data_IF_319125305286
#
_entry.id   IF_319125305286
#
_cell.length_a   1.000
_cell.length_b   1.000
_cell.length_c   1.000
_cell.angle_alpha   90.00
_cell.angle_beta   90.00
_cell.angle_gamma   90.00
#
_symmetry.space_group_name_H-M   'P 1'
#
loop_
_entity.id
_entity.type
_entity.pdbx_description
1 polymer ?
#
# COMPACT_ATOMS: atom_id res chain seq x y z
N UNK A 1 -8.51 18.84 -0.06
CA UNK A 1 -8.19 17.84 -0.82
C UNK A 1 -7.88 16.65 -0.69
N UNK A 2 -9.09 16.15 -1.27
CA UNK A 2 -8.80 14.55 -0.66
C UNK A 2 -7.74 13.58 -0.55
N UNK A 3 -7.17 13.47 0.31
CA UNK A 3 -5.59 12.74 0.33
C UNK A 3 -6.63 11.47 -0.01
N UNK A 4 -5.68 10.55 -1.41
CA UNK A 4 -6.00 9.02 -1.38
C UNK A 4 -4.90 8.35 -1.37
N UNK A 5 -5.30 6.93 -0.50
CA UNK A 5 -4.23 6.15 -0.55
C UNK A 5 -4.09 4.90 -1.43
N UNK A 6 -3.04 4.26 -1.38
CA UNK A 6 -3.18 2.69 -2.17
C UNK A 6 -2.22 2.00 -1.39
N UNK A 7 -2.88 0.44 -0.95
CA UNK A 7 -2.15 -0.31 -0.45
C UNK A 7 -0.68 -1.56 -1.38
N UNK A 8 0.29 -1.25 -0.94
CA UNK A 8 1.56 -2.08 -1.56
C UNK A 8 1.55 -3.43 -1.02
N UNK A 9 1.34 -4.74 -1.87
CA UNK A 9 2.04 -5.64 -1.44
C UNK A 9 3.33 -6.11 -1.62
N UNK A 10 4.03 -7.30 -0.78
CA UNK A 10 5.37 -7.54 -0.46
C UNK A 10 5.61 -7.97 -2.13
N UNK A 11 4.76 -8.11 -3.31
CA UNK A 11 4.90 -8.56 -4.40
C UNK A 11 5.25 -7.51 -5.26
N UNK A 12 5.35 -6.37 -5.04
CA UNK A 12 4.68 -5.15 -5.30
C UNK A 12 3.67 -4.66 -6.27
N UNK A 13 2.56 -5.50 -6.20
CA UNK A 13 1.28 -5.48 -6.24
C UNK A 13 1.10 -4.27 -5.41
N UNK A 14 0.61 -3.28 -6.69
CA UNK A 14 -0.23 -1.93 -5.96
C UNK A 14 -2.21 -1.77 -6.23
N UNK A 15 -2.67 -1.74 -5.30
CA UNK A 15 -4.11 -1.46 -5.29
C UNK A 15 -4.40 0.16 -6.28
N UNK A 16 -6.32 -0.02 -6.63
CA UNK A 16 -6.90 1.52 -7.22
C UNK A 16 -6.43 2.46 -5.50
N UNK A 17 -6.31 3.45 -5.80
CA UNK A 17 -6.40 4.52 -5.07
C UNK A 17 -7.23 4.96 -4.14
N UNK A 18 -7.76 4.87 -3.22
CA UNK A 18 -8.67 4.88 -2.17
C UNK A 18 -8.46 5.78 -0.92
N UNK A 19 -9.82 5.49 -0.34
CA UNK A 19 -9.79 6.57 1.19
C UNK A 19 -9.14 6.02 2.34
N UNK A 20 -8.47 6.72 3.37
CA UNK A 20 -7.73 6.15 4.28
C UNK A 20 -8.66 4.75 4.76
N UNK A 21 -10.24 5.50 5.05
CA UNK A 21 -10.53 4.15 5.94
C UNK A 21 -10.36 2.60 5.26
N UNK A 22 -10.88 2.89 3.81
CA UNK A 22 -10.86 1.93 2.66
C UNK A 22 -9.33 1.11 2.90
N UNK A 23 -8.59 1.65 3.19
CA UNK A 23 -6.76 1.38 2.77
C UNK A 23 -6.71 0.70 4.22
N UNK A 24 -6.98 1.11 4.98
CA UNK A 24 -7.21 0.18 6.45
C UNK A 24 -7.58 -1.18 6.49
N UNK A 25 -8.78 -0.87 6.01
CA UNK A 25 -9.39 -2.24 5.76
C UNK A 25 -9.20 -3.28 4.72
N UNK A 26 -8.71 -2.41 3.81
CA UNK A 26 -7.85 -3.67 3.08
C UNK A 26 -6.47 -4.28 3.43
N UNK A 27 -5.51 -3.25 4.79
CA UNK A 27 -4.66 -3.97 4.72
C UNK A 27 -4.72 -5.49 6.14
N UNK A 28 -5.96 -5.04 6.56
CA UNK A 28 -6.28 -6.32 8.07
C UNK A 28 -6.97 -7.07 6.89
N UNK A 29 -7.33 -6.81 5.68
CA UNK A 29 -8.42 -8.38 5.05
C UNK A 29 -6.41 -9.21 4.23
N UNK A 30 -5.54 -8.19 4.34
CA UNK A 30 -4.74 -9.13 3.80
C UNK A 30 -3.70 -9.55 5.02
N UNK A 31 -3.64 -8.98 6.02
CA UNK A 31 -3.24 -9.23 7.78
C UNK A 31 -4.03 -10.51 7.70
N UNK A 32 -4.96 -10.62 7.82
CA UNK A 32 -5.85 -11.77 8.06
C UNK A 32 -5.82 -12.97 7.23
N UNK A 33 -5.11 -12.91 5.90
CA UNK A 33 -4.57 -13.38 4.60
C UNK A 33 -3.41 -14.49 4.69
N UNK A 34 -2.52 -13.71 5.96
CA UNK A 34 -1.17 -13.93 5.70
C UNK A 34 -0.41 -13.01 5.15
N UNK A 35 -0.62 -12.18 4.16
CA UNK A 35 -0.48 -10.90 3.04
C UNK A 35 0.27 -10.08 3.59
N UNK A 36 1.71 -10.01 3.61
CA UNK A 36 2.09 -8.29 4.31
C UNK A 36 1.71 -6.97 3.16
N UNK A 37 0.58 -6.16 3.95
CA UNK A 37 0.62 -5.31 2.76
C UNK A 37 1.00 -3.71 3.59
N UNK A 38 1.48 -2.89 2.86
CA UNK A 38 1.59 -1.13 3.50
C UNK A 38 0.50 -0.20 2.93
N UNK A 39 0.40 0.47 3.50
CA UNK A 39 -0.61 1.72 3.09
C UNK A 39 0.49 2.68 2.55
N UNK A 40 0.29 3.22 1.74
CA UNK A 40 1.34 4.10 1.20
C UNK A 40 0.58 5.55 0.14
N UNK A 41 0.85 6.59 0.43
CA UNK A 41 0.33 7.40 -0.29
C UNK A 41 -0.13 7.61 -2.10
N UNK A 42 -0.89 7.98 -2.84
CA UNK A 42 -1.03 7.72 -4.27
C UNK A 42 0.37 8.39 -4.79
N UNK A 43 0.69 9.42 -4.21
CA UNK A 43 2.26 9.70 -5.27
C UNK A 43 3.39 8.53 -4.92
N UNK A 44 3.59 8.29 -3.68
CA UNK A 44 4.39 7.00 -3.75
C UNK A 44 4.37 5.66 -3.90
N UNK A 45 2.49 5.23 -4.13
CA UNK A 45 2.39 4.14 -5.21
C UNK A 45 2.84 4.06 -6.83
N UNK A 46 2.61 5.72 -7.12
CA UNK A 46 3.24 5.96 -8.94
C UNK A 46 4.64 5.81 -8.87
N UNK A 47 5.54 6.57 -8.06
CA UNK A 47 7.13 6.21 -7.75
C UNK A 47 7.40 4.76 -7.73
N UNK A 48 6.43 3.72 -6.81
CA UNK A 48 6.99 2.30 -7.04
C UNK A 48 6.35 1.99 -7.97
N UNK A 49 5.34 2.33 -8.95
CA UNK A 49 5.10 1.52 -10.04
C UNK A 49 6.15 1.79 -11.18
N UNK A 50 6.89 3.24 -11.18
CA UNK A 50 7.09 3.98 -12.31
C UNK A 50 9.24 3.24 -11.88
N UNK A 51 9.65 3.24 -10.67
CA UNK A 51 10.74 2.25 -9.97
C UNK A 51 10.82 0.87 -10.26
N UNK A 52 9.76 0.54 -9.78
CA UNK A 52 9.61 -1.38 -9.40
C UNK A 52 10.30 -1.63 -7.86
N UNK A 53 10.85 -0.13 -7.22
CA UNK A 53 11.23 -0.36 -5.90
C UNK A 53 10.47 0.01 -4.51
N UNK A 54 9.83 -0.61 -3.86
CA UNK A 54 9.42 -0.72 -2.58
C UNK A 54 10.36 -1.08 -1.58
N UNK A 55 10.66 0.36 -0.85
CA UNK A 55 11.61 0.34 0.27
C UNK A 55 10.98 -0.41 1.46
N UNK A 56 10.96 -1.51 1.30
CA UNK A 56 9.97 -2.12 2.88
C UNK A 56 10.81 -1.63 4.12
N UNK A 57 10.02 -1.42 5.08
CA UNK A 57 10.45 -0.71 6.27
C UNK A 57 10.72 -2.06 7.06
N UNK A 58 12.03 -1.88 8.22
CA UNK A 58 12.45 -2.68 8.48
C UNK A 58 12.07 -1.96 10.15
N UNK A 59 11.63 -2.70 11.38
CA UNK A 59 11.28 -2.63 12.30
C UNK A 59 12.10 -3.76 12.99
N UNK A 60 13.17 -2.57 13.85
CA UNK A 60 14.31 -3.25 14.79
C UNK A 60 13.57 -3.15 16.01
#
# INVERSE_FOLDING_TARGET
MDKKFVVVRKDNSISTPMSRKEAVNKVKEYENQGISAYIVSENEGKRIEASGKFNTPKWE
#
